data_IF_040083131067
#
_entry.id   IF_040083131067
#
_cell.length_a   1.000
_cell.length_b   1.000
_cell.length_c   1.000
_cell.angle_alpha   90.00
_cell.angle_beta   90.00
_cell.angle_gamma   90.00
#
_symmetry.space_group_name_H-M   'P 1'
#
loop_
_entity.id
_entity.type
_entity.pdbx_description
1 polymer ?
#
# COMPACT_ATOMS: atom_id res chain seq x y z
N UNK A 1 12.16 -57.42 70.18
CA UNK A 1 11.18 -56.77 69.72
C UNK A 1 10.57 -56.13 68.83
N UNK A 2 10.52 -56.84 67.43
CA UNK A 2 10.24 -56.22 66.29
C UNK A 2 8.76 -56.09 66.30
N UNK A 3 8.33 -55.35 65.44
CA UNK A 3 8.43 -54.90 63.67
C UNK A 3 9.10 -53.44 63.00
N UNK A 4 8.55 -52.71 62.04
CA UNK A 4 8.44 -53.32 61.03
C UNK A 4 8.62 -52.63 59.68
N UNK A 5 8.72 -52.91 58.51
CA UNK A 5 10.09 -52.49 57.77
C UNK A 5 8.47 -51.38 56.70
N UNK A 6 8.46 -50.09 56.54
CA UNK A 6 7.51 -49.06 55.89
C UNK A 6 7.97 -48.41 54.46
N UNK A 7 7.65 -49.17 53.27
CA UNK A 7 7.31 -48.40 52.08
C UNK A 7 8.12 -47.93 51.54
N UNK A 8 9.12 -48.01 50.23
CA UNK A 8 9.69 -47.14 49.31
C UNK A 8 8.15 -46.31 48.66
N UNK A 9 8.44 -44.92 48.91
CA UNK A 9 7.51 -44.19 48.21
C UNK A 9 8.15 -43.35 46.70
N UNK A 10 7.95 -43.58 46.30
CA UNK A 10 8.21 -43.74 44.08
C UNK A 10 7.21 -41.93 44.24
N UNK A 11 7.45 -41.00 43.85
CA UNK A 11 7.08 -40.01 43.09
C UNK A 11 7.87 -38.60 43.01
N UNK A 12 8.83 -38.70 42.26
CA UNK A 12 9.42 -37.96 41.34
C UNK A 12 8.21 -37.27 40.42
N UNK A 13 7.12 -36.43 41.12
CA UNK A 13 6.52 -35.16 40.39
C UNK A 13 7.13 -34.32 39.24
N UNK A 14 6.37 -34.55 38.27
CA UNK A 14 7.36 -33.46 37.18
C UNK A 14 6.65 -32.51 36.19
N UNK A 15 6.47 -31.85 36.84
CA UNK A 15 5.29 -30.42 37.19
C UNK A 15 6.08 -29.05 37.59
N UNK A 16 7.08 -28.40 37.77
CA UNK A 16 7.51 -27.85 38.00
C UNK A 16 8.67 -26.36 37.28
N UNK A 17 8.44 -26.72 36.25
CA UNK A 17 9.44 -26.40 35.38
C UNK A 17 8.60 -25.52 34.04
N UNK A 18 7.28 -25.70 33.98
CA UNK A 18 6.72 -25.19 32.50
C UNK A 18 6.04 -23.76 32.68
N UNK A 19 5.55 -23.00 33.94
CA UNK A 19 4.95 -22.11 34.03
C UNK A 19 5.36 -21.44 34.07
N UNK A 20 6.77 -20.84 34.54
CA UNK A 20 7.54 -20.06 34.31
C UNK A 20 8.34 -19.38 32.41
N UNK A 21 7.73 -20.28 31.75
CA UNK A 21 7.86 -19.73 30.43
C UNK A 21 6.39 -19.41 29.97
N UNK A 22 5.31 -19.86 30.46
CA UNK A 22 4.17 -18.53 29.77
C UNK A 22 4.22 -17.33 29.96
N UNK A 23 4.24 -17.10 31.74
CA UNK A 23 4.17 -15.97 31.54
C UNK A 23 4.87 -14.46 30.69
N UNK A 24 6.22 -14.86 30.19
CA UNK A 24 6.82 -13.79 29.34
C UNK A 24 6.53 -13.85 27.89
N UNK A 25 5.30 -14.42 27.70
CA UNK A 25 4.94 -14.38 26.56
C UNK A 25 3.33 -13.58 25.92
N UNK A 26 2.92 -13.56 27.36
CA UNK A 26 1.61 -12.74 27.84
C UNK A 26 2.45 -11.10 28.08
N UNK A 27 3.42 -10.82 28.30
CA UNK A 27 3.82 -9.78 28.43
C UNK A 27 4.62 -8.67 27.04
N UNK A 28 4.32 -9.59 25.92
CA UNK A 28 4.25 -8.85 24.98
C UNK A 28 3.40 -8.76 23.94
N UNK A 29 2.12 -8.84 24.15
CA UNK A 29 0.84 -8.55 23.51
C UNK A 29 0.30 -7.15 24.14
N UNK A 30 0.67 -6.97 25.21
CA UNK A 30 0.05 -5.59 25.80
C UNK A 30 0.74 -4.46 25.07
N UNK A 31 1.67 -4.53 24.43
CA UNK A 31 2.43 -3.28 23.81
C UNK A 31 1.81 -2.83 22.19
N UNK A 32 1.47 -3.64 21.84
CA UNK A 32 0.97 -3.64 20.38
C UNK A 32 -0.61 -2.80 20.40
N UNK A 33 -1.63 -3.30 21.82
CA UNK A 33 -2.67 -2.66 22.37
C UNK A 33 -2.75 -1.46 22.88
N UNK A 34 -1.61 -1.38 23.49
CA UNK A 34 -1.39 0.20 24.33
C UNK A 34 -0.51 0.79 22.92
N UNK A 35 -0.43 0.63 22.20
CA UNK A 35 -0.58 1.46 20.87
C UNK A 35 -1.35 1.96 20.24
N UNK A 36 -3.11 1.43 20.43
CA UNK A 36 -3.67 1.58 19.65
C UNK A 36 -5.02 2.50 20.84
N UNK A 37 -4.23 3.87 21.16
CA UNK A 37 -5.01 4.71 21.46
C UNK A 37 -6.02 5.39 20.86
N UNK A 38 -7.34 5.77 21.37
CA UNK A 38 -8.13 5.99 20.53
C UNK A 38 -8.08 7.48 19.62
N UNK A 39 -7.49 8.69 20.27
CA UNK A 39 -7.63 9.89 19.92
C UNK A 39 -6.99 9.75 18.59
N UNK A 40 -5.94 10.07 18.41
CA UNK A 40 -4.72 9.65 16.86
C UNK A 40 -5.76 8.98 15.83
N UNK A 41 -5.88 7.97 16.24
CA UNK A 41 -6.55 6.58 15.45
C UNK A 41 -7.26 6.93 14.40
N UNK A 42 -8.13 8.23 14.26
CA UNK A 42 -9.63 8.93 13.46
C UNK A 42 -8.77 9.06 12.42
N UNK A 43 -7.32 9.73 12.91
CA UNK A 43 -6.40 11.07 11.78
C UNK A 43 -5.96 9.54 10.78
N UNK A 44 -5.41 8.73 11.30
CA UNK A 44 -4.20 8.22 10.78
C UNK A 44 -4.78 6.98 9.99
N UNK A 45 -5.86 6.43 10.33
CA UNK A 45 -7.01 5.66 9.46
C UNK A 45 -7.62 6.33 8.19
N UNK A 46 -7.99 7.36 8.31
CA UNK A 46 -8.74 8.40 7.27
C UNK A 46 -7.30 8.95 6.42
N UNK A 47 -5.99 8.80 6.67
CA UNK A 47 -4.78 9.41 5.91
C UNK A 47 -4.50 7.98 4.99
N UNK A 48 -4.84 6.46 5.95
CA UNK A 48 -3.90 5.50 5.17
C UNK A 48 -4.93 4.87 4.76
N UNK A 49 -6.29 4.91 4.63
CA UNK A 49 -7.25 4.44 3.22
C UNK A 49 -7.24 5.73 2.51
N UNK A 50 -7.52 7.07 2.52
CA UNK A 50 -7.03 8.10 1.64
C UNK A 50 -5.84 8.15 0.21
N UNK A 51 -4.70 7.79 0.94
CA UNK A 51 -3.52 7.47 0.66
C UNK A 51 -3.67 6.22 -0.31
N UNK A 52 -4.00 5.20 0.27
CA UNK A 52 -4.17 3.95 -0.37
C UNK A 52 -4.97 3.63 -1.69
N UNK A 53 -6.53 4.77 -1.18
CA UNK A 53 -6.76 4.74 -2.85
C UNK A 53 -6.48 5.78 -3.63
N UNK A 54 -5.56 6.51 -3.08
CA UNK A 54 -5.14 7.22 -4.31
C UNK A 54 -3.77 6.70 -4.95
N UNK A 55 -3.16 5.89 -4.10
CA UNK A 55 -2.16 5.49 -5.15
C UNK A 55 -2.68 3.94 -6.11
N UNK A 56 -3.31 3.42 -5.72
CA UNK A 56 -3.86 2.58 -6.70
C UNK A 56 -5.09 3.15 -7.72
N UNK A 57 -5.67 4.52 -7.36
CA UNK A 57 -6.49 5.24 -8.31
C UNK A 57 -5.57 5.84 -9.42
N UNK A 58 -4.25 5.98 -9.06
CA UNK A 58 -3.11 6.26 -10.16
C UNK A 58 -3.17 5.77 -11.11
N UNK A 59 -3.21 4.50 -10.74
CA UNK A 59 -2.18 2.67 -12.08
C UNK A 59 -3.39 3.22 -13.15
N UNK A 60 -4.53 3.09 -13.35
CA UNK A 60 -5.63 3.33 -14.22
C UNK A 60 -5.38 4.25 -14.91
N UNK A 61 -5.12 5.30 -14.80
CA UNK A 61 -4.99 6.33 -15.53
C UNK A 61 -3.82 6.28 -16.31
N UNK A 62 -2.17 6.11 -15.74
CA UNK A 62 -1.34 5.93 -16.30
C UNK A 62 -1.32 4.96 -17.46
N UNK A 63 -1.46 3.73 -17.20
CA UNK A 63 -1.60 2.55 -18.12
C UNK A 63 -2.12 3.28 -19.42
N UNK A 64 -3.44 4.14 -19.08
CA UNK A 64 -3.88 4.74 -20.25
C UNK A 64 -3.40 5.59 -20.93
N UNK A 65 -2.87 6.73 -20.45
CA UNK A 65 -1.78 7.34 -20.76
C UNK A 65 -0.83 6.86 -21.56
N UNK A 66 -0.07 5.82 -20.60
CA UNK A 66 0.71 5.20 -21.67
C UNK A 66 0.70 4.22 -23.36
N UNK A 67 -0.42 4.34 -22.56
CA UNK A 67 -0.89 3.48 -24.51
C UNK A 67 -1.28 4.57 -25.22
N UNK A 68 -1.88 5.45 -24.80
CA UNK A 68 -2.23 6.62 -25.74
C UNK A 68 -1.31 7.79 -26.12
N UNK A 69 -0.23 7.37 -26.03
CA UNK A 69 1.13 8.35 -26.14
C UNK A 69 2.20 7.20 -27.06
N UNK A 70 1.88 5.87 -26.61
CA UNK A 70 3.41 5.21 -27.33
C UNK A 70 2.62 3.41 -27.64
N UNK A 71 1.41 3.83 -27.72
CA UNK A 71 0.59 2.79 -28.81
C UNK A 71 0.85 1.23 -28.09
N UNK A 72 1.31 0.74 -29.26
CA UNK A 72 1.78 -0.76 -28.66
C UNK A 72 2.77 -1.16 -27.36
N UNK A 73 3.96 -0.12 -27.74
CA UNK A 73 4.66 -0.13 -26.33
C UNK A 73 4.64 0.75 -25.17
N UNK A 74 3.30 1.37 -25.12
CA UNK A 74 2.83 1.72 -23.99
C UNK A 74 2.86 0.75 -22.78
N UNK A 75 2.43 -0.38 -22.65
CA UNK A 75 2.86 -1.11 -21.64
C UNK A 75 4.52 -1.67 -20.77
N UNK A 76 5.47 -1.53 -22.16
CA UNK A 76 6.58 -1.77 -21.84
C UNK A 76 6.93 -0.25 -20.82
N UNK A 77 6.56 0.66 -21.17
CA UNK A 77 7.10 2.25 -20.82
C UNK A 77 6.01 2.41 -19.75
N UNK A 78 5.12 2.07 -19.11
CA UNK A 78 4.26 1.47 -18.17
C UNK A 78 4.98 0.89 -17.10
N UNK A 79 5.66 -0.22 -17.73
CA UNK A 79 6.32 -0.71 -16.43
C UNK A 79 7.93 -0.52 -15.95
N UNK A 80 8.83 0.25 -17.24
CA UNK A 80 9.50 0.95 -16.69
C UNK A 80 9.38 2.53 -15.70
N UNK A 81 7.61 3.10 -15.39
CA UNK A 81 7.15 4.26 -14.87
C UNK A 81 7.40 3.07 -13.01
N UNK A 82 6.51 1.53 -13.26
CA UNK A 82 6.68 1.14 -11.97
C UNK A 82 7.87 0.60 -11.82
N UNK A 83 9.00 0.20 -12.15
CA UNK A 83 10.18 0.20 -11.71
C UNK A 83 11.11 1.19 -11.40
N UNK A 84 10.69 2.56 -12.16
CA UNK A 84 11.15 4.18 -11.39
C UNK A 84 10.52 4.16 -10.08
N UNK A 85 9.51 4.04 -9.86
CA UNK A 85 8.49 4.03 -8.49
C UNK A 85 8.92 3.49 -7.55
N UNK A 86 8.99 1.95 -7.81
CA UNK A 86 9.59 1.06 -6.73
C UNK A 86 11.15 0.97 -6.20
N UNK A 87 12.14 2.14 -6.96
CA UNK A 87 13.29 2.09 -7.02
C UNK A 87 13.03 3.29 -6.05
N UNK A 88 11.96 4.56 -6.33
CA UNK A 88 11.99 5.92 -5.52
C UNK A 88 11.24 5.29 -4.47
N UNK A 89 10.26 4.61 -3.88
CA UNK A 89 9.95 4.31 -3.00
C UNK A 89 10.87 3.54 -2.03
N UNK A 90 12.06 2.50 -2.30
CA UNK A 90 12.96 2.07 -1.72
C UNK A 90 14.08 3.04 -1.54
N UNK A 91 14.35 4.07 -1.79
CA UNK A 91 15.27 5.55 -1.74
C UNK A 91 14.59 6.06 -0.61
N UNK A 92 13.36 6.72 -0.39
CA UNK A 92 12.72 6.59 0.51
C UNK A 92 12.75 6.10 1.66
N UNK A 93 12.21 4.99 1.43
CA UNK A 93 11.67 4.06 3.06
C UNK A 93 13.37 3.78 3.52
N UNK A 94 14.25 3.97 2.83
CA UNK A 94 15.95 3.58 3.55
C UNK A 94 16.05 4.95 3.82
N UNK A 95 16.22 6.24 2.96
CA UNK A 95 16.40 7.49 3.48
C UNK A 95 15.91 7.59 4.82
N UNK A 96 14.27 7.34 5.10
CA UNK A 96 13.55 7.16 6.20
C UNK A 96 14.01 6.67 7.70
N UNK A 97 15.00 5.51 7.31
CA UNK A 97 14.82 5.02 8.89
C UNK A 97 16.42 5.92 9.10
N UNK A 98 16.93 5.71 7.66
CA UNK A 98 18.73 6.63 8.11
C UNK A 98 17.84 7.48 8.86
N UNK A 99 17.02 8.88 8.15
CA UNK A 99 17.11 9.96 9.07
C UNK A 99 16.70 9.81 10.34
N UNK A 100 15.56 8.76 10.79
CA UNK A 100 15.05 8.42 12.16
C UNK A 100 16.17 8.19 12.83
N UNK A 101 17.31 7.39 12.86
CA UNK A 101 18.18 6.99 13.09
C UNK A 101 19.17 8.02 13.68
N UNK A 102 19.41 9.14 12.85
CA UNK A 102 20.44 10.20 12.98
C UNK A 102 19.34 11.87 13.87
N UNK A 103 18.32 11.70 13.19
CA UNK A 103 17.54 13.23 13.87
C UNK A 103 16.65 12.76 14.53
N UNK A 104 16.37 11.50 14.75
CA UNK A 104 14.98 11.29 16.06
C UNK A 104 13.80 10.99 15.56
N UNK A 105 13.42 12.01 14.29
CA UNK A 105 12.41 12.43 13.83
C UNK A 105 11.70 12.27 12.37
N UNK A 106 11.00 11.95 11.60
CA UNK A 106 10.14 11.81 10.53
C UNK A 106 9.90 13.30 9.99
N UNK A 107 10.22 14.54 10.70
CA UNK A 107 10.02 15.60 10.10
C UNK A 107 10.29 16.42 8.97
N UNK A 108 11.83 16.04 8.55
CA UNK A 108 12.34 16.33 7.52
C UNK A 108 11.92 15.07 6.20
N UNK A 109 11.78 13.87 6.44
CA UNK A 109 11.14 12.89 5.65
C UNK A 109 9.98 13.31 5.14
N UNK A 110 9.21 13.74 6.40
CA UNK A 110 7.77 14.05 5.25
C UNK A 110 7.58 15.74 4.41
N UNK A 111 8.65 16.42 5.22
CA UNK A 111 8.55 17.55 4.41
C UNK A 111 9.83 17.53 3.07
N UNK A 112 10.17 16.52 2.75
CA UNK A 112 10.77 16.46 1.57
C UNK A 112 10.22 15.70 0.73
N UNK A 113 9.37 14.60 1.07
CA UNK A 113 8.49 14.04 0.26
C UNK A 113 7.01 14.48 -0.29
N UNK A 114 6.39 15.66 1.05
CA UNK A 114 5.66 16.22 0.29
C UNK A 114 6.08 17.55 -0.53
N UNK A 115 7.25 17.94 -0.42
CA UNK A 115 7.97 18.39 -1.26
C UNK A 115 8.02 17.93 -2.70
N UNK A 116 8.53 16.99 -3.06
CA UNK A 116 8.71 15.89 -4.08
C UNK A 116 7.21 15.75 -5.14
N UNK A 117 6.38 15.36 -3.99
CA UNK A 117 4.94 15.39 -4.48
C UNK A 117 3.96 16.69 -4.91
N UNK A 118 5.06 18.01 -4.52
CA UNK A 118 4.27 19.19 -4.50
C UNK A 118 5.41 19.67 -5.91
N UNK A 119 6.42 18.90 -6.29
CA UNK A 119 7.38 19.33 -7.64
C UNK A 119 6.46 18.02 -9.08
N UNK A 120 5.79 17.57 -8.73
CA UNK A 120 5.16 16.67 -9.49
C UNK A 120 3.70 16.69 -9.68
N UNK A 121 3.00 17.44 -8.86
CA UNK A 121 2.51 18.29 -8.86
C UNK A 121 2.17 19.35 -9.96
N UNK A 122 3.36 20.22 -9.56
CA UNK A 122 3.51 21.71 -10.94
C UNK A 122 3.80 21.20 -11.97
N UNK A 123 4.41 20.10 -12.16
CA UNK A 123 5.09 19.57 -13.39
C UNK A 123 4.12 18.77 -13.97
N UNK A 124 3.12 18.08 -13.39
CA UNK A 124 1.90 17.43 -14.33
C UNK A 124 1.05 19.01 -14.59
N UNK A 125 0.81 20.15 -13.93
CA UNK A 125 0.06 21.10 -14.07
C UNK A 125 0.62 22.02 -15.18
N UNK A 126 2.28 21.73 -15.25
CA UNK A 126 3.08 22.56 -17.05
C UNK A 126 2.95 21.46 -17.88
N UNK A 127 2.04 20.55 -17.82
CA UNK A 127 2.28 19.30 -19.07
C UNK A 127 0.94 20.27 -20.08
N UNK A 128 0.72 20.91 -20.75
CA UNK A 128 -0.48 21.50 -21.58
C UNK A 128 -1.01 20.13 -22.37
N UNK A 129 -2.56 19.70 -22.37
CA UNK A 129 -3.17 19.03 -23.17
C UNK A 129 -3.76 19.76 -24.50
N UNK A 130 -2.61 19.49 -25.84
CA UNK A 130 -3.47 20.55 -26.44
C UNK A 130 -4.33 19.73 -27.58
N UNK A 131 -4.72 18.79 -27.17
CA UNK A 131 -5.75 18.09 -27.93
C UNK A 131 -6.96 17.00 -26.91
N UNK A 132 -7.93 17.92 -27.63
CA UNK A 132 -9.22 17.83 -27.38
C UNK A 132 -10.28 18.99 -28.12
N UNK A 133 -9.58 18.91 -29.36
CA UNK A 133 -10.88 20.01 -30.32
C UNK A 133 -10.93 19.16 -31.06
N UNK A 134 -11.73 18.73 -31.96
CA UNK A 134 -12.35 18.04 -32.90
C UNK A 134 -12.21 16.67 -33.13
N UNK A 135 -13.53 15.71 -32.25
CA UNK A 135 -14.60 14.80 -33.30
C UNK A 135 -16.00 15.19 -32.94
N UNK A 136 -16.50 16.25 -33.48
CA UNK A 136 -17.79 16.45 -33.60
C UNK A 136 -18.03 14.96 -35.04
N UNK A 137 -18.11 14.08 -34.09
CA UNK A 137 -18.38 13.00 -35.03
C UNK A 137 -19.84 12.57 -35.10
N UNK A 138 -20.43 12.25 -35.98
CA UNK A 138 -21.94 12.24 -36.02
C UNK A 138 -22.66 11.47 -35.01
N UNK A 139 -23.58 11.85 -34.28
CA UNK A 139 -24.65 11.54 -32.71
C UNK A 139 -24.88 10.66 -32.70
N UNK A 140 -24.85 9.59 -31.84
CA UNK A 140 -25.37 8.15 -32.33
C UNK A 140 -26.65 7.71 -32.70
N UNK A 141 -27.57 8.81 -33.09
CA UNK A 141 -28.78 8.50 -33.61
C UNK A 141 -28.58 8.40 -35.34
N UNK A 142 -27.67 8.84 -35.61
CA UNK A 142 -27.46 8.28 -37.46
C UNK A 142 -26.92 6.53 -37.66
N UNK A 143 -26.14 6.47 -36.83
CA UNK A 143 -25.86 5.18 -36.34
C UNK A 143 -26.85 3.86 -36.57
N UNK A 144 -27.81 4.04 -35.99
CA UNK A 144 -29.09 3.17 -35.75
C UNK A 144 -29.94 3.58 -37.14
N UNK A 145 -29.28 3.79 -38.47
CA UNK A 145 -30.10 3.82 -39.54
C UNK A 145 -29.55 2.77 -40.34
N UNK A 146 -30.18 1.37 -40.44
CA UNK A 146 -29.78 0.37 -40.73
C UNK A 146 -30.36 0.57 -42.30
N UNK A 147 -29.73 0.58 -43.49
CA UNK A 147 -30.12 0.52 -44.68
C UNK A 147 -31.37 -1.15 -45.54
N UNK A 148 -32.11 -0.72 -45.91
CA UNK A 148 -33.03 -2.26 -46.04
C UNK A 148 -32.72 -3.32 -46.86
N UNK A 149 -32.33 -4.30 -46.80
CA UNK A 149 -31.82 -5.37 -47.34
C UNK A 149 -33.00 -5.40 -48.49
N UNK A 150 -32.40 -5.66 -49.74
CA UNK A 150 -32.71 -5.20 -50.94
C UNK A 150 -33.06 -7.10 -50.98
N UNK A 151 -34.54 -7.62 -51.06
CA UNK A 151 -35.58 -8.49 -51.71
C UNK A 151 -34.95 -9.27 -52.62
N UNK A 152 -34.18 -9.81 -52.82
CA UNK A 152 -33.23 -11.05 -54.32
C UNK A 152 -35.19 -11.58 -54.19
N UNK A 153 -35.20 -11.35 -55.59
CA UNK A 153 -36.15 -12.04 -56.35
C UNK A 153 -35.75 -14.05 -56.84
#
# INVERSE_FOLDING_TARGET
>A
MSPHPARVSSDAAPGRRADAASGRRAAKGSTVRALLTPAWQTWLIGFMVCFGVLDVATVPPTIALSRACYGTDGPIVFGWALAAHQVGAGLVAYGGGVARDVFGSYDLVWLFVGGLCGVAALLSLALRTDHVAADDGPSASEAVSYPPLVRGR
#
